data_IF_934925547210
#
_entry.id   IF_934925547210
#
_cell.length_a   1.000
_cell.length_b   1.000
_cell.length_c   1.000
_cell.angle_alpha   90.00
_cell.angle_beta   90.00
_cell.angle_gamma   90.00
#
_symmetry.space_group_name_H-M   'P 1'
#
loop_
_entity.id
_entity.type
_entity.pdbx_description
1 polymer ?
#
# COMPACT_ATOMS: atom_id res chain seq x y z
N UNK A 1 25.10 -14.26 -31.29
CA UNK A 1 25.42 -12.62 -30.90
C UNK A 1 23.86 -11.92 -30.43
N UNK A 2 23.39 -12.31 -29.06
CA UNK A 2 22.09 -11.75 -28.87
C UNK A 2 22.40 -10.87 -27.58
N UNK A 3 22.62 -9.91 -27.23
CA UNK A 3 23.40 -9.71 -25.50
C UNK A 3 23.01 -7.88 -26.21
N UNK A 4 22.04 -7.58 -25.83
CA UNK A 4 22.51 -5.84 -25.97
C UNK A 4 21.45 -4.43 -25.91
N UNK A 5 19.66 -5.23 -25.85
CA UNK A 5 18.88 -4.16 -26.04
C UNK A 5 18.04 -3.85 -24.88
N UNK A 6 18.57 -4.65 -23.47
CA UNK A 6 17.74 -4.33 -22.59
C UNK A 6 17.60 -3.18 -21.53
N UNK A 7 18.49 -2.97 -21.64
CA UNK A 7 19.17 -1.40 -20.63
C UNK A 7 18.74 -0.06 -20.73
N UNK A 8 18.28 0.16 -22.21
CA UNK A 8 17.53 1.82 -22.25
C UNK A 8 16.44 1.84 -22.38
N UNK A 9 15.33 1.35 -21.39
CA UNK A 9 14.08 1.83 -21.59
C UNK A 9 13.77 2.22 -20.07
N UNK A 10 14.77 2.84 -19.03
CA UNK A 10 14.60 3.23 -17.36
C UNK A 10 15.26 4.51 -17.08
N UNK A 11 15.60 5.20 -18.27
CA UNK A 11 16.26 6.76 -18.03
C UNK A 11 15.22 7.61 -18.57
N UNK A 12 14.22 7.87 -17.62
CA UNK A 12 13.57 9.38 -17.56
C UNK A 12 13.86 9.83 -16.14
N UNK A 13 15.02 11.04 -16.01
CA UNK A 13 15.53 11.77 -14.83
C UNK A 13 14.27 12.73 -14.96
N UNK A 14 13.23 12.73 -14.25
CA UNK A 14 12.61 14.07 -13.64
C UNK A 14 12.63 14.38 -13.13
N UNK A 15 13.23 15.55 -13.21
CA UNK A 15 13.63 16.67 -12.28
C UNK A 15 12.30 17.42 -11.54
N UNK A 16 11.79 16.68 -10.42
CA UNK A 16 10.59 17.14 -9.81
C UNK A 16 10.79 18.21 -9.30
N UNK A 17 10.61 19.77 -9.07
CA UNK A 17 10.53 20.78 -8.62
C UNK A 17 10.00 20.84 -6.81
N UNK A 18 10.78 21.46 -6.33
CA UNK A 18 10.35 20.87 -4.60
C UNK A 18 8.89 21.00 -4.24
N UNK A 19 8.11 19.96 -4.05
CA UNK A 19 7.48 19.44 -3.24
C UNK A 19 8.34 18.87 -2.07
N UNK A 20 8.21 19.05 -0.27
CA UNK A 20 8.50 18.45 0.55
C UNK A 20 8.18 16.46 0.28
N UNK A 21 9.25 16.33 -0.04
CA UNK A 21 9.60 14.58 -0.40
C UNK A 21 8.98 14.32 0.98
N UNK A 22 8.02 13.07 1.56
CA UNK A 22 8.08 12.70 2.85
C UNK A 22 8.92 11.67 2.73
N UNK A 23 9.89 11.36 3.92
CA UNK A 23 11.21 10.52 3.93
C UNK A 23 10.51 9.00 3.58
N UNK A 24 10.81 8.48 2.86
CA UNK A 24 10.65 7.11 2.57
C UNK A 24 10.25 6.31 3.88
N UNK A 25 9.02 5.79 3.97
CA UNK A 25 9.22 4.53 4.99
C UNK A 25 8.98 3.46 4.15
N UNK A 26 9.90 2.46 4.11
CA UNK A 26 9.71 0.82 3.01
C UNK A 26 9.05 -0.15 3.87
N UNK A 27 7.93 -0.95 3.25
CA UNK A 27 7.49 -1.79 3.70
C UNK A 27 7.86 -3.09 3.94
N UNK A 28 9.23 -3.64 2.99
CA UNK A 28 10.57 -4.42 3.74
C UNK A 28 11.72 -3.72 4.12
N UNK A 29 12.24 -4.55 5.55
CA UNK A 29 13.19 -3.84 5.63
C UNK A 29 14.47 -3.59 5.07
N UNK A 30 14.65 -4.20 3.92
CA UNK A 30 15.44 -4.40 2.44
C UNK A 30 15.12 -4.35 1.50
N UNK A 31 16.03 -4.03 0.48
CA UNK A 31 15.68 -4.24 -1.02
C UNK A 31 15.66 -5.40 -1.38
N UNK A 32 14.39 -6.19 -1.64
CA UNK A 32 14.38 -7.56 -2.12
C UNK A 32 14.64 -7.61 -3.36
N UNK A 33 14.54 -9.14 -4.10
CA UNK A 33 14.74 -9.03 -5.19
C UNK A 33 13.14 -9.63 -6.16
N UNK A 34 13.01 -8.96 -7.06
CA UNK A 34 11.65 -8.87 -7.19
C UNK A 34 11.57 -8.68 -8.78
N UNK A 35 10.56 -9.14 -9.72
CA UNK A 35 9.81 -9.85 -10.54
C UNK A 35 8.58 -8.49 -11.21
N UNK A 36 9.60 -7.77 -12.50
CA UNK A 36 8.43 -6.84 -12.72
C UNK A 36 8.06 -7.39 -14.15
N UNK A 37 6.89 -7.65 -14.50
CA UNK A 37 6.11 -8.07 -16.36
C UNK A 37 5.77 -6.28 -16.40
N UNK A 38 5.91 -6.78 -17.82
CA UNK A 38 5.20 -5.90 -18.41
C UNK A 38 4.06 -5.80 -19.50
N UNK A 39 3.08 -5.05 -19.86
CA UNK A 39 1.97 -5.29 -20.65
C UNK A 39 2.29 -5.70 -21.86
N UNK A 40 3.47 -5.82 -22.19
CA UNK A 40 3.96 -6.29 -23.81
C UNK A 40 4.44 -7.73 -23.18
N UNK A 41 4.02 -8.09 -21.53
CA UNK A 41 4.83 -9.63 -21.84
C UNK A 41 6.29 -9.97 -21.42
N UNK A 42 7.22 -8.76 -21.70
CA UNK A 42 8.23 -8.07 -21.14
C UNK A 42 8.88 -8.68 -19.61
N UNK A 43 9.75 -9.43 -19.36
CA UNK A 43 9.85 -9.39 -17.54
C UNK A 43 11.02 -9.13 -17.40
N UNK A 44 11.32 -7.99 -16.25
CA UNK A 44 12.87 -7.72 -16.16
C UNK A 44 13.12 -8.35 -14.56
N UNK A 45 14.35 -8.07 -13.74
CA UNK A 45 14.20 -8.63 -12.33
C UNK A 45 15.25 -7.51 -11.92
N UNK A 46 14.61 -6.87 -10.40
CA UNK A 46 15.75 -5.36 -9.83
C UNK A 46 15.35 -5.57 -8.61
N UNK A 47 15.94 -4.96 -7.69
CA UNK A 47 16.35 -4.95 -6.39
C UNK A 47 15.12 -3.70 -5.62
N UNK A 48 13.84 -4.08 -5.29
CA UNK A 48 13.22 -3.52 -5.39
C UNK A 48 12.45 -3.21 -3.71
N UNK A 49 12.26 -2.23 -3.37
CA UNK A 49 10.90 -1.99 -2.35
C UNK A 49 9.87 -0.69 -2.34
N UNK A 50 8.93 -1.13 -1.64
CA UNK A 50 7.74 0.07 -1.65
C UNK A 50 8.13 0.67 -0.09
N UNK A 51 7.40 2.08 -0.75
CA UNK A 51 8.16 3.33 -0.55
C UNK A 51 6.04 3.42 0.44
N UNK A 52 5.95 3.15 1.66
CA UNK A 52 4.83 3.06 2.33
C UNK A 52 4.56 4.55 2.12
N UNK A 53 5.11 5.67 2.50
CA UNK A 53 5.23 7.05 2.63
C UNK A 53 4.17 7.70 1.66
N UNK A 54 5.00 7.11 0.85
CA UNK A 54 4.65 8.03 -0.74
C UNK A 54 3.41 7.00 -1.65
N UNK A 55 3.35 5.75 -1.39
CA UNK A 55 2.32 5.01 -2.05
C UNK A 55 3.52 4.30 -3.58
N UNK A 56 4.49 4.50 -3.69
CA UNK A 56 5.68 4.24 -4.67
C UNK A 56 6.63 3.05 -4.50
N UNK A 57 6.88 2.54 -5.59
CA UNK A 57 7.49 1.30 -6.18
C UNK A 57 9.04 1.80 -6.40
N UNK A 58 9.94 1.75 -5.25
CA UNK A 58 11.39 1.97 -5.31
C UNK A 58 12.38 1.06 -5.76
N UNK A 59 13.50 1.14 -7.00
CA UNK A 59 14.32 -0.07 -6.92
C UNK A 59 15.48 0.50 -7.00
N UNK A 60 17.03 -0.16 -6.88
CA UNK A 60 18.03 -0.01 -6.35
C UNK A 60 18.88 -0.32 -8.12
N UNK A 61 19.54 1.08 -8.52
CA UNK A 61 20.52 0.63 -9.25
C UNK A 61 22.12 1.02 -9.12
N UNK A 62 23.21 -0.20 -9.04
CA UNK A 62 24.24 0.43 -8.18
C UNK A 62 24.16 0.99 -6.82
N UNK A 63 24.85 1.88 -6.13
CA UNK A 63 24.28 2.78 -5.35
C UNK A 63 22.97 3.75 -5.20
N UNK A 64 22.14 3.84 -6.44
CA UNK A 64 21.32 4.85 -6.26
C UNK A 64 20.10 4.02 -6.24
N UNK A 65 18.84 4.77 -5.36
CA UNK A 65 17.93 4.13 -5.08
C UNK A 65 16.81 5.26 -5.72
N UNK A 66 15.65 4.86 -6.73
CA UNK A 66 15.18 5.06 -7.42
C UNK A 66 14.15 5.09 -7.69
N UNK A 67 12.83 5.99 -7.99
CA UNK A 67 11.32 5.88 -8.39
C UNK A 67 11.24 4.82 -9.85
N UNK A 68 10.28 3.70 -9.56
CA UNK A 68 9.68 3.05 -10.65
C UNK A 68 8.94 4.29 -11.01
N UNK A 69 9.02 5.03 -12.46
CA UNK A 69 7.99 6.24 -12.83
C UNK A 69 7.13 5.23 -13.91
N UNK A 70 7.90 4.38 -14.97
CA UNK A 70 6.86 4.11 -16.47
C UNK A 70 6.05 2.75 -15.69
N UNK A 71 4.78 3.34 -14.65
CA UNK A 71 3.99 2.55 -14.30
C UNK A 71 3.14 1.99 -15.43
N UNK A 72 2.89 3.14 -16.64
CA UNK A 72 1.54 2.77 -17.80
C UNK A 72 2.53 1.29 -18.77
N UNK A 73 3.72 0.70 -18.26
CA UNK A 73 4.11 0.02 -19.24
C UNK A 73 4.03 -1.32 -18.45
N UNK A 74 4.01 -0.92 -17.14
CA UNK A 74 3.82 -2.19 -16.05
C UNK A 74 2.49 -2.75 -16.11
N UNK A 75 2.39 -4.28 -16.45
CA UNK A 75 1.27 -5.25 -15.89
C UNK A 75 1.26 -5.49 -14.24
N UNK A 76 2.19 -6.09 -13.95
CA UNK A 76 2.86 -6.68 -12.33
C UNK A 76 4.26 -6.72 -11.33
N UNK A 77 4.15 -6.45 -10.17
CA UNK A 77 5.45 -6.29 -9.67
C UNK A 77 5.28 -7.61 -8.88
N UNK A 78 6.08 -8.53 -8.76
CA UNK A 78 6.29 -9.83 -7.53
C UNK A 78 7.34 -9.06 -6.84
N UNK A 79 7.28 -9.34 -5.72
CA UNK A 79 7.93 -9.27 -4.60
C UNK A 79 7.60 -10.54 -2.98
N UNK A 80 8.63 -11.28 -3.19
CA UNK A 80 8.37 -11.97 -2.46
C UNK A 80 7.05 -13.19 -2.81
N UNK A 81 5.95 -13.29 -2.05
CA UNK A 81 4.70 -13.85 -1.83
C UNK A 81 3.87 -12.51 -2.54
N UNK A 82 3.66 -11.40 -2.59
CA UNK A 82 2.96 -10.06 -2.42
C UNK A 82 2.99 -9.64 -3.90
N UNK A 83 2.13 -9.49 -4.43
CA UNK A 83 1.71 -9.09 -5.99
C UNK A 83 1.31 -7.54 -5.66
N UNK A 84 1.81 -6.78 -6.47
CA UNK A 84 1.86 -5.10 -6.60
C UNK A 84 1.10 -4.89 -8.17
N UNK A 85 0.44 -4.22 -8.54
CA UNK A 85 -0.39 -3.50 -9.36
C UNK A 85 -0.38 -2.03 -9.43
N UNK A 86 0.28 -1.19 -10.35
CA UNK A 86 0.10 0.18 -10.68
C UNK A 86 -1.51 0.30 -11.11
N UNK A 87 -1.60 1.22 -10.64
CA UNK A 87 -3.36 1.86 -10.61
C UNK A 87 -3.16 3.62 -11.70
N UNK A 88 -2.84 4.26 -10.90
CA UNK A 88 -2.22 5.93 -11.46
C UNK A 88 -1.16 6.56 -10.69
N UNK A 89 -0.80 7.45 -11.52
CA UNK A 89 -0.17 8.68 -11.38
C UNK A 89 1.07 7.68 -10.18
N UNK A 90 2.11 6.63 -10.73
CA UNK A 90 3.04 6.28 -10.28
C UNK A 90 2.94 5.28 -8.92
N UNK A 91 1.42 5.30 -8.47
CA UNK A 91 0.80 4.90 -7.18
C UNK A 91 1.00 3.21 -7.47
N UNK A 92 1.31 2.35 -6.67
CA UNK A 92 0.92 0.92 -6.29
C UNK A 92 0.18 0.45 -5.31
N UNK A 93 -0.58 -0.37 -5.45
CA UNK A 93 -1.54 -1.33 -4.97
C UNK A 93 -0.71 -2.50 -4.47
N UNK A 94 -1.24 -3.37 -3.34
CA UNK A 94 -0.51 -5.14 -3.49
C UNK A 94 -2.12 -5.70 -3.36
N UNK A 95 -2.23 -6.57 -4.53
CA UNK A 95 -3.43 -7.19 -5.26
C UNK A 95 -3.59 -8.59 -3.94
N UNK A 96 -4.38 -8.60 -3.08
CA UNK A 96 -4.65 -9.16 -2.01
C UNK A 96 -5.66 -10.63 -2.85
N UNK A 97 -5.31 -12.10 -2.98
CA UNK A 97 -6.35 -12.90 -3.77
C UNK A 97 -7.00 -12.84 -2.21
N UNK A 98 -8.25 -13.15 -2.52
CA UNK A 98 -9.10 -13.65 -1.20
C UNK A 98 -10.24 -14.59 -1.92
N UNK A 99 -11.26 -15.66 -1.20
CA UNK A 99 -12.14 -16.56 -1.73
C UNK A 99 -12.93 -15.91 -2.57
N UNK A 100 -13.44 -14.97 -2.41
CA UNK A 100 -14.49 -14.02 -3.29
C UNK A 100 -14.41 -13.06 -4.38
N UNK A 101 -12.62 -12.77 -4.30
CA UNK A 101 -12.44 -12.05 -5.50
C UNK A 101 -10.95 -11.38 -5.25
N UNK A 102 -10.59 -10.09 -5.27
CA UNK A 102 -9.30 -9.21 -5.12
C UNK A 102 -9.54 -8.03 -4.31
N UNK A 103 -9.03 -7.63 -3.26
CA UNK A 103 -8.58 -6.70 -2.54
C UNK A 103 -7.26 -5.91 -2.69
N UNK A 104 -7.71 -4.99 -2.70
CA UNK A 104 -6.30 -3.88 -3.44
C UNK A 104 -5.88 -3.21 -2.26
N UNK A 105 -4.74 -2.96 -2.06
CA UNK A 105 -4.37 -2.34 -0.74
C UNK A 105 -3.25 -1.29 -0.84
N UNK A 106 -3.24 0.21 -0.60
CA UNK A 106 -2.36 1.10 -0.81
C UNK A 106 -1.62 1.25 1.13
N UNK A 107 -0.37 0.51 1.16
CA UNK A 107 0.06 0.68 2.37
C UNK A 107 0.31 2.09 2.74
N UNK A 108 0.16 2.58 3.88
CA UNK A 108 0.24 3.94 4.08
C UNK A 108 0.59 3.76 5.32
N UNK A 109 2.04 4.20 5.34
CA UNK A 109 2.78 4.50 6.95
C UNK A 109 2.57 6.02 7.27
N UNK A 110 2.35 6.47 8.30
CA UNK A 110 2.79 8.42 8.85
C UNK A 110 3.56 8.32 10.21
N UNK A 111 4.80 9.16 9.84
CA UNK A 111 5.11 9.19 11.30
C UNK A 111 4.32 10.90 11.90
N UNK A 112 3.76 10.25 13.13
CA UNK A 112 2.65 11.23 13.73
C UNK A 112 3.34 11.83 15.05
N UNK A 113 3.77 12.92 15.70
CA UNK A 113 4.12 13.06 16.44
C UNK A 113 3.30 13.40 17.53
N UNK A 114 3.74 12.50 18.99
CA UNK A 114 3.30 12.20 19.79
C UNK A 114 3.07 13.42 20.77
N UNK A 115 3.55 14.54 20.39
CA UNK A 115 4.00 15.53 21.67
C UNK A 115 5.60 15.20 22.75
N UNK A 116 6.20 16.24 23.14
CA UNK A 116 6.99 16.59 24.26
C UNK A 116 6.42 16.11 25.61
N UNK A 117 6.84 15.49 26.00
CA UNK A 117 6.32 15.54 27.56
C UNK A 117 6.64 17.16 28.24
N UNK A 118 6.05 17.92 28.61
CA UNK A 118 6.88 18.93 29.35
C UNK A 118 7.27 18.54 31.05
N UNK A 119 7.74 19.57 31.31
CA UNK A 119 8.54 19.53 33.13
C UNK A 119 7.81 19.45 33.94
N UNK A 120 5.86 19.57 33.54
CA UNK A 120 4.87 19.07 34.87
C UNK A 120 3.86 17.42 34.24
N UNK A 121 4.74 17.13 33.46
CA UNK A 121 4.00 16.11 32.66
C UNK A 121 2.95 16.07 31.37
N UNK A 122 2.49 17.73 31.06
CA UNK A 122 1.73 17.91 29.65
C UNK A 122 2.36 17.57 28.73
N UNK A 123 1.39 17.09 27.93
CA UNK A 123 1.82 16.74 26.41
C UNK A 123 1.55 18.27 26.00
N UNK A 124 2.44 19.16 25.56
CA UNK A 124 2.54 20.10 24.25
C UNK A 124 2.78 19.54 23.06
N UNK A 125 1.31 19.43 22.05
CA UNK A 125 1.67 19.56 20.90
C UNK A 125 1.60 20.74 19.82
N UNK A 126 2.52 21.67 20.46
CA UNK A 126 2.81 23.29 19.96
C UNK A 126 4.48 21.90 19.66
N UNK A 127 4.27 21.78 18.32
CA UNK A 127 5.27 21.31 17.17
C UNK A 127 6.46 22.72 16.61
N UNK A 128 6.90 23.05 17.09
CA UNK A 128 8.22 24.17 16.32
C UNK A 128 8.90 22.69 15.16
N UNK A 129 8.12 23.35 14.07
CA UNK A 129 8.24 22.53 13.14
C UNK A 129 10.39 22.81 12.26
N UNK A 130 10.84 22.39 13.51
CA UNK A 130 12.18 22.06 13.34
C UNK A 130 12.10 21.30 12.34
N UNK A 131 13.02 21.38 11.27
CA UNK A 131 13.12 20.30 9.80
C UNK A 131 13.76 19.31 10.97
N UNK A 132 13.10 18.17 10.76
CA UNK A 132 13.97 16.93 11.43
C UNK A 132 14.89 16.30 10.24
N UNK A 133 16.16 16.85 10.27
CA UNK A 133 16.81 16.22 9.29
C UNK A 133 16.59 14.58 9.08
N UNK A 134 16.19 14.27 8.23
CA UNK A 134 15.67 13.23 7.39
C UNK A 134 16.72 12.17 7.23
N UNK A 135 18.49 12.75 6.91
CA UNK A 135 19.21 12.26 6.96
C UNK A 135 19.37 11.40 7.76
N UNK A 136 19.06 11.59 9.24
CA UNK A 136 19.61 10.65 10.59
C UNK A 136 18.90 9.20 10.62
N UNK A 137 17.80 8.95 9.50
CA UNK A 137 16.96 8.02 9.33
C UNK A 137 17.20 6.60 8.51
N UNK A 138 18.48 7.14 7.60
CA UNK A 138 18.67 6.77 6.33
C UNK A 138 20.10 5.47 6.79
N UNK A 139 21.30 6.41 7.64
CA UNK A 139 22.66 5.88 7.43
C UNK A 139 22.65 6.10 9.09
N UNK A 140 22.44 5.45 9.83
CA UNK A 140 22.64 5.52 11.39
C UNK A 140 21.43 4.66 12.14
N UNK A 141 21.80 3.51 12.92
CA UNK A 141 20.96 2.83 13.36
C UNK A 141 20.55 3.73 14.08
N UNK A 142 18.95 3.11 14.20
CA UNK A 142 17.83 3.87 15.40
C UNK A 142 18.48 4.79 16.39
N UNK A 143 18.52 5.82 16.40
CA UNK A 143 18.42 6.39 18.01
C UNK A 143 17.23 6.22 18.44
N UNK A 144 17.23 5.35 19.48
CA UNK A 144 16.54 4.87 20.48
C UNK A 144 15.66 6.25 20.93
N UNK A 145 16.26 7.51 21.36
CA UNK A 145 15.74 8.94 21.80
C UNK A 145 15.11 9.46 21.02
N UNK A 146 14.92 9.34 19.34
CA UNK A 146 13.48 9.57 18.52
C UNK A 146 12.47 9.26 18.44
N UNK A 147 12.70 7.55 18.68
CA UNK A 147 11.49 6.93 18.31
C UNK A 147 10.64 6.85 19.43
N UNK A 148 10.82 7.81 20.39
CA UNK A 148 9.98 8.10 21.64
C UNK A 148 8.94 9.24 21.21
N UNK A 149 9.22 10.57 20.32
CA UNK A 149 8.94 11.36 19.81
C UNK A 149 7.81 11.14 18.96
N UNK A 150 7.93 10.32 17.87
CA UNK A 150 7.02 10.08 16.66
C UNK A 150 6.51 8.29 16.90
N UNK A 151 5.42 8.43 16.33
CA UNK A 151 4.18 6.85 16.29
C UNK A 151 4.24 6.85 14.88
N UNK A 152 4.56 5.29 13.90
CA UNK A 152 4.19 4.63 12.88
C UNK A 152 2.84 4.60 12.97
N UNK A 153 1.95 5.65 12.29
CA UNK A 153 -0.10 5.20 11.98
C UNK A 153 0.16 4.08 11.01
N UNK A 154 -1.10 3.40 10.69
CA UNK A 154 -1.42 2.98 9.48
C UNK A 154 -2.13 3.54 9.25
N UNK A 155 -1.99 4.46 7.95
CA UNK A 155 -3.42 4.81 7.06
C UNK A 155 -3.59 4.31 5.20
N UNK A 156 -3.83 2.66 6.20
CA UNK A 156 -3.68 1.84 4.53
C UNK A 156 -5.41 2.54 4.41
N UNK A 157 -5.15 2.27 2.68
CA UNK A 157 -5.86 2.24 2.03
C UNK A 157 -6.29 1.22 1.43
N UNK A 158 -7.95 0.90 1.07
CA UNK A 158 -8.86 -0.42 0.59
C UNK A 158 -9.48 -0.18 -0.64
N UNK A 159 -9.36 -1.10 -1.36
CA UNK A 159 -9.92 -1.18 -2.57
C UNK A 159 -10.46 -1.95 -3.00
N UNK A 160 -12.11 -2.03 -3.79
CA UNK A 160 -12.42 -3.16 -4.27
C UNK A 160 -12.50 -3.34 -5.84
N UNK A 161 -12.14 -3.72 -6.82
CA UNK A 161 -12.88 -3.81 -8.34
C UNK A 161 -14.10 -3.62 -8.38
N UNK A 162 -15.27 -3.06 -8.39
CA UNK A 162 -16.92 -3.29 -8.72
C UNK A 162 -17.17 -3.04 -10.00
N UNK A 163 -17.77 -3.88 -10.86
CA UNK A 163 -18.55 -3.20 -12.14
C UNK A 163 -16.91 -2.58 -13.25
N UNK A 164 -15.50 -3.38 -13.08
CA UNK A 164 -14.62 -2.85 -13.40
C UNK A 164 -13.98 -1.50 -13.04
N UNK A 165 -14.25 -0.77 -12.10
CA UNK A 165 -14.11 0.49 -11.33
C UNK A 165 -13.26 -0.14 -10.17
N UNK A 166 -12.36 0.95 -9.80
CA UNK A 166 -11.71 0.77 -8.59
C UNK A 166 -12.61 1.94 -7.46
N UNK A 167 -13.07 1.19 -6.18
CA UNK A 167 -13.99 2.02 -5.62
C UNK A 167 -12.90 2.05 -4.13
N UNK A 168 -12.96 3.03 -3.14
CA UNK A 168 -12.21 3.15 -2.25
C UNK A 168 -13.29 2.61 -0.85
N UNK A 169 -12.38 1.29 -0.20
CA UNK A 169 -13.29 1.31 0.97
C UNK A 169 -12.54 2.43 2.56
N UNK A 170 -12.75 3.12 2.83
CA UNK A 170 -12.31 4.04 3.44
C UNK A 170 -12.82 3.66 5.34
N UNK A 171 -14.02 3.54 5.31
CA UNK A 171 -14.27 3.54 6.68
C UNK A 171 -16.24 2.19 6.32
N UNK A 172 -16.57 2.42 7.61
CA UNK A 172 -17.82 1.69 7.62
C UNK A 172 -19.03 2.39 6.95
N UNK A 173 -19.05 3.73 6.85
CA UNK A 173 -19.69 4.62 6.20
C UNK A 173 -19.68 4.30 4.52
N UNK A 174 -18.35 4.20 4.37
CA UNK A 174 -18.12 3.96 2.66
C UNK A 174 -18.55 2.55 2.98
N UNK A 175 -17.97 1.78 2.95
CA UNK A 175 -18.84 0.40 2.97
C UNK A 175 -20.14 0.31 2.92
N UNK A 176 -20.68 0.49 3.81
CA UNK A 176 -22.11 0.51 3.58
C UNK A 176 -22.57 1.00 2.50
N UNK A 177 -22.37 1.85 1.93
CA UNK A 177 -22.76 2.90 0.88
C UNK A 177 -22.33 1.58 -0.56
N UNK A 178 -21.07 0.65 -0.21
CA UNK A 178 -21.10 0.01 -1.80
C UNK A 178 -21.93 -1.26 -1.66
N UNK A 179 -22.32 -1.45 -0.53
CA UNK A 179 -23.26 -2.61 -0.39
C UNK A 179 -24.54 -2.41 0.05
N UNK A 180 -25.75 -1.50 -0.18
CA UNK A 180 -26.90 -0.97 0.00
C UNK A 180 -27.93 -2.17 0.29
N UNK A 181 -27.85 -3.10 -0.56
CA UNK A 181 -28.52 -4.18 0.03
C UNK A 181 -28.37 -5.21 1.25
N UNK A 182 -27.10 -5.23 1.66
CA UNK A 182 -26.33 -5.93 2.74
C UNK A 182 -26.29 -5.34 4.13
N UNK A 183 -26.43 -4.08 3.94
CA UNK A 183 -25.77 -3.42 5.15
C UNK A 183 -26.42 -4.06 6.62
N UNK A 184 -27.24 -4.48 7.01
CA UNK A 184 -27.23 -5.59 8.31
C UNK A 184 -26.65 -6.05 8.54
N UNK A 185 -26.22 -7.13 7.54
CA UNK A 185 -25.26 -8.50 7.34
C UNK A 185 -23.87 -8.13 7.62
N UNK A 186 -23.43 -6.80 6.98
CA UNK A 186 -22.08 -6.16 7.12
C UNK A 186 -22.14 -6.08 8.30
N UNK A 187 -23.19 -5.08 9.12
CA UNK A 187 -22.81 -4.69 10.71
C UNK A 187 -22.89 -5.76 11.73
N UNK A 188 -23.77 -7.03 11.43
CA UNK A 188 -23.82 -8.07 12.22
C UNK A 188 -22.53 -8.05 12.28
N UNK A 189 -21.86 -8.94 11.21
CA UNK A 189 -20.17 -9.26 10.47
C UNK A 189 -19.23 -8.64 11.92
N UNK A 190 -19.47 -7.16 11.38
CA UNK A 190 -18.65 -6.02 12.54
C UNK A 190 -18.62 -5.94 13.63
N UNK A 191 -19.94 -5.84 14.48
CA UNK A 191 -19.93 -6.42 16.02
C UNK A 191 -19.65 -7.81 16.33
N UNK A 192 -20.27 -8.82 15.51
CA UNK A 192 -19.61 -10.50 15.87
C UNK A 192 -18.03 -10.21 15.82
N UNK A 193 -17.54 -9.99 14.79
CA UNK A 193 -16.15 -10.31 14.44
C UNK A 193 -15.22 -8.92 15.40
N UNK A 194 -15.98 -8.73 16.18
CA UNK A 194 -15.26 -7.19 16.98
C UNK A 194 -14.55 -6.45 15.61
N UNK A 195 -14.64 -5.88 14.85
CA UNK A 195 -13.94 -5.60 13.22
C UNK A 195 -13.19 -3.76 13.78
N UNK A 196 -11.99 -3.75 14.35
CA UNK A 196 -10.99 -3.08 14.38
C UNK A 196 -10.68 -2.42 13.23
N UNK A 197 -10.96 -1.25 12.80
CA UNK A 197 -10.70 -0.36 11.15
C UNK A 197 -9.38 -0.27 11.08
N UNK A 198 -8.87 -0.26 12.12
CA UNK A 198 -6.78 0.08 12.23
C UNK A 198 -6.43 -0.97 11.93
N UNK A 199 -7.25 -1.68 12.02
CA UNK A 199 -6.42 -3.28 11.39
C UNK A 199 -6.16 -3.94 10.32
N UNK A 200 -5.17 -3.94 9.32
CA UNK A 200 -5.22 -4.54 8.44
C UNK A 200 -5.91 -6.09 7.77
N UNK A 201 -5.54 -6.75 8.83
CA UNK A 201 -5.94 -8.34 8.95
C UNK A 201 -7.79 -7.92 8.96
N UNK A 202 -8.29 -7.77 9.92
CA UNK A 202 -9.85 -7.23 10.23
C UNK A 202 -10.30 -6.44 9.20
N UNK A 203 -9.59 -5.77 8.33
CA UNK A 203 -10.12 -5.16 6.98
C UNK A 203 -10.14 -5.87 5.89
N UNK A 204 -9.30 -6.11 5.75
CA UNK A 204 -9.45 -8.21 4.66
C UNK A 204 -10.26 -8.45 4.88
N UNK A 205 -10.36 -9.11 5.92
CA UNK A 205 -11.55 -10.21 6.23
C UNK A 205 -13.03 -9.75 6.13
N UNK A 206 -13.33 -8.46 6.42
CA UNK A 206 -14.22 -7.81 6.38
C UNK A 206 -14.80 -7.73 5.26
N UNK A 207 -13.30 -7.03 4.24
CA UNK A 207 -13.76 -7.01 2.31
C UNK A 207 -14.17 -8.35 1.82
N UNK A 208 -13.19 -9.02 2.19
CA UNK A 208 -13.69 -10.98 1.34
C UNK A 208 -14.98 -11.31 2.03
N UNK A 209 -15.60 -11.35 3.35
CA UNK A 209 -16.74 -11.60 3.75
C UNK A 209 -17.99 -10.36 2.69
N UNK A 210 -17.78 -9.39 2.66
CA UNK A 210 -18.49 -8.40 1.61
C UNK A 210 -18.71 -8.49 -0.06
N UNK A 211 -17.47 -8.83 -0.44
CA UNK A 211 -17.33 -9.45 -2.05
C UNK A 211 -18.04 -11.05 -1.81
N UNK A 212 -17.76 -11.68 -0.59
CA UNK A 212 -19.04 -13.02 -0.73
C UNK A 212 -20.50 -12.78 -0.61
N UNK A 213 -20.79 -12.00 -0.15
CA UNK A 213 -22.40 -11.85 0.19
C UNK A 213 -22.96 -11.31 -1.49
N UNK A 214 -22.02 -10.28 -2.13
CA UNK A 214 -22.96 -9.77 -3.33
C UNK A 214 -22.42 -10.76 -4.52
N UNK A 215 -21.62 -11.64 -4.55
CA UNK A 215 -21.87 -12.79 -5.38
C UNK A 215 -22.93 -13.94 -4.98
N UNK A 216 -24.08 -13.82 -5.79
CA UNK A 216 -25.16 -14.93 -5.07
C UNK A 216 -24.35 -16.19 -5.61
N UNK A 217 -24.30 -16.99 -4.67
CA UNK A 217 -24.05 -18.63 -4.83
C UNK A 217 -24.71 -18.74 -6.50
N UNK A 218 -24.07 -18.96 -7.44
CA UNK A 218 -24.84 -19.79 -8.33
C UNK A 218 -25.29 -20.84 -8.28
N UNK A 219 -26.58 -21.52 -7.81
CA UNK A 219 -27.23 -22.18 -7.85
C UNK A 219 -26.55 -23.34 -8.16
N UNK A 220 -26.14 -24.44 -7.78
CA UNK A 220 -25.66 -25.84 -8.71
C UNK A 220 -27.23 -26.22 -9.03
N UNK A 221 -27.76 -25.85 -10.24
CA UNK A 221 -28.84 -26.40 -11.11
C UNK A 221 -28.30 -27.61 -11.84
N UNK A 222 -27.89 -28.84 -10.97
CA UNK A 222 -27.91 -29.64 -11.49
C UNK A 222 -29.56 -30.68 -11.30
N UNK A 223 -30.06 -30.38 -12.40
CA UNK A 223 -31.14 -31.46 -12.82
C UNK A 223 -30.64 -32.02 -13.94
N UNK A 224 -29.99 -33.42 -13.48
CA UNK A 224 -30.49 -34.52 -14.34
C UNK A 224 -31.82 -35.09 -14.36
N UNK A 225 -32.57 -34.49 -15.71
CA UNK A 225 -33.17 -35.77 -15.78
C UNK A 225 -33.45 -36.13 -17.23
#
# INVERSE_FOLDING_TARGET
>A
MKRGIIIWLLLAIAVIGGHAQKTALYLFPDFIKGRVMMKNGAQTTAWLNYDAANGRMMFKQGNDIMILINSEAIDTIYMNNRKFCPIKDYCYLECIPCKHGMIYVNWSLQNKYKGEKGVYGQISHAANVEMINTSYWTNSGYNQESLDVYKLDNDNEYWLKLNGEFVKCKNKKSLLKLFPHHKEQIEQYIEEQKIDFSKADHMINLLNFCLGIEIPSSKNGNNIN
#
